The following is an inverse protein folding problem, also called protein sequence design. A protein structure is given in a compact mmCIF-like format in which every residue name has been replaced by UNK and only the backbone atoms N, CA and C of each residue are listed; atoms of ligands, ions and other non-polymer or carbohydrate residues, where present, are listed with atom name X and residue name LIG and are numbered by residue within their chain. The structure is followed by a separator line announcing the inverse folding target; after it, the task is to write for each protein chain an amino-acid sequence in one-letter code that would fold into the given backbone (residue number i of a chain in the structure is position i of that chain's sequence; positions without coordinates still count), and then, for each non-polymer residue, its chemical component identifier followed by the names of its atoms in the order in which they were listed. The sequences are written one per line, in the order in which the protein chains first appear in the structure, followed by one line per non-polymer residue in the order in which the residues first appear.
data_IF_833397168311
#
_entry.id   IF_833397168311
#
_cell.length_a   1.000
_cell.length_b   1.000
_cell.length_c   1.000
_cell.angle_alpha   90.00
_cell.angle_beta   90.00
_cell.angle_gamma   90.00
#
_symmetry.space_group_name_H-M   'P 1'
#
loop_
_entity.id
_entity.type
_entity.pdbx_description
1 polymer ?
#
# COMPACT_ATOMS: atom_id res chain seq x y z
N UNK A 1 -2.95 35.02 -15.71
CA UNK A 1 -4.71 34.88 -15.45
C UNK A 1 -5.29 35.29 -15.99
N UNK A 2 -5.34 36.68 -16.70
CA UNK A 2 -6.45 37.66 -16.97
C UNK A 2 -6.90 37.10 -18.47
N UNK A 3 -6.36 36.39 -19.18
CA UNK A 3 -6.50 35.94 -20.48
C UNK A 3 -7.17 33.94 -20.70
N UNK A 4 -7.17 33.33 -19.26
CA UNK A 4 -7.94 32.38 -19.10
C UNK A 4 -8.66 32.24 -18.14
N UNK A 5 -9.68 31.53 -18.67
CA UNK A 5 -10.90 30.83 -18.10
C UNK A 5 -10.59 30.45 -16.62
N UNK A 6 -10.84 30.56 -15.55
CA UNK A 6 -10.66 29.95 -14.35
C UNK A 6 -11.74 29.07 -13.67
N UNK A 7 -11.87 27.76 -13.32
CA UNK A 7 -13.34 26.54 -13.02
C UNK A 7 -12.37 25.98 -11.56
N UNK A 8 -12.81 26.97 -10.56
CA UNK A 8 -12.80 26.39 -8.94
C UNK A 8 -14.02 25.20 -8.98
N UNK A 9 -13.35 23.99 -8.75
CA UNK A 9 -13.77 22.88 -8.18
C UNK A 9 -13.50 22.82 -6.78
N UNK A 10 -14.63 22.88 -5.88
CA UNK A 10 -14.09 22.83 -4.21
C UNK A 10 -14.18 21.16 -4.04
N UNK A 11 -13.62 21.02 -2.74
CA UNK A 11 -13.45 19.57 -2.63
C UNK A 11 -14.72 19.32 -1.59
N UNK A 12 -15.50 20.32 -1.29
CA UNK A 12 -16.88 20.09 -0.95
C UNK A 12 -17.94 19.59 -1.52
N UNK A 13 -17.82 19.61 -3.19
CA UNK A 13 -18.49 19.28 -4.01
C UNK A 13 -18.15 17.71 -4.06
N UNK A 14 -17.07 17.13 -4.01
CA UNK A 14 -16.89 15.86 -4.27
C UNK A 14 -16.15 15.16 -3.28
N UNK A 15 -17.44 14.82 -2.19
CA UNK A 15 -17.29 14.37 -1.34
C UNK A 15 -17.34 12.41 -1.26
N UNK A 16 -17.32 11.43 -0.28
CA UNK A 16 -16.48 10.53 -0.51
C UNK A 16 -18.39 9.56 -0.84
N UNK A 17 -19.35 9.94 -0.96
CA UNK A 17 -20.30 9.25 -1.91
C UNK A 17 -20.80 9.29 -3.05
N UNK A 18 -20.22 9.83 -3.87
CA UNK A 18 -20.00 10.26 -5.64
C UNK A 18 -19.05 8.80 -5.58
N UNK A 19 -18.04 8.85 -5.22
CA UNK A 19 -17.02 7.61 -5.50
C UNK A 19 -17.35 6.68 -4.88
N UNK A 20 -17.59 6.55 -3.44
CA UNK A 20 -18.75 5.33 -3.88
C UNK A 20 -19.65 4.43 -4.63
N UNK A 21 -20.78 5.58 -4.70
CA UNK A 21 -21.89 5.52 -5.53
C UNK A 21 -21.37 4.77 -6.90
N UNK A 22 -20.14 5.38 -7.35
CA UNK A 22 -19.00 5.36 -8.61
C UNK A 22 -18.65 3.56 -8.91
N UNK A 23 -18.39 3.19 -7.91
CA UNK A 23 -17.88 2.05 -7.08
C UNK A 23 -19.04 0.70 -7.21
N UNK A 24 -19.67 1.43 -6.75
CA UNK A 24 -21.19 0.35 -6.36
C UNK A 24 -22.01 -0.24 -8.10
N UNK A 25 -21.86 0.83 -8.44
CA UNK A 25 -22.36 0.78 -9.57
C UNK A 25 -21.57 -1.06 -10.65
N UNK A 26 -20.61 -0.92 -10.51
CA UNK A 26 -19.47 -1.90 -10.60
C UNK A 26 -19.57 -3.12 -9.85
N UNK A 27 -20.60 -3.36 -8.86
CA UNK A 27 -20.93 -4.40 -7.61
C UNK A 27 -21.94 -5.41 -7.75
N UNK A 28 -22.76 -6.25 -7.51
CA UNK A 28 -24.08 -7.13 -7.57
C UNK A 28 -24.93 -6.39 -6.66
N UNK A 29 -26.35 -6.32 -6.82
CA UNK A 29 -27.44 -6.07 -6.48
C UNK A 29 -27.00 -6.43 -4.48
N UNK A 30 -26.93 -7.43 -4.31
CA UNK A 30 -26.82 -8.37 -3.46
C UNK A 30 -25.62 -7.49 -1.97
N UNK A 31 -24.10 -7.28 -2.75
CA UNK A 31 -23.27 -6.25 -2.46
C UNK A 31 -23.35 -5.60 -1.93
N UNK A 32 -24.39 -4.51 -2.57
CA UNK A 32 -24.43 -3.16 -2.91
C UNK A 32 -25.67 -2.87 -1.63
N UNK A 33 -26.45 -3.92 -1.51
CA UNK A 33 -27.43 -3.98 -0.23
C UNK A 33 -26.85 -3.92 0.74
N UNK A 34 -26.07 -4.26 0.86
CA UNK A 34 -24.80 -4.85 2.05
C UNK A 34 -24.50 -3.78 2.20
N UNK A 35 -23.22 -3.10 1.79
CA UNK A 35 -22.52 -2.51 1.62
C UNK A 35 -22.25 -1.33 1.87
N UNK A 36 -23.86 -0.79 0.99
CA UNK A 36 -24.49 1.35 1.22
C UNK A 36 -24.51 1.31 2.43
N UNK A 37 -25.53 0.25 3.06
CA UNK A 37 -25.81 0.99 4.68
C UNK A 37 -24.80 1.01 5.65
N UNK A 38 -23.75 -0.14 5.53
CA UNK A 38 -22.13 0.05 6.48
C UNK A 38 -21.61 0.66 6.00
N UNK A 39 -21.18 1.56 4.80
CA UNK A 39 -20.79 2.94 4.78
C UNK A 39 -21.41 3.68 5.58
N UNK A 40 -22.91 4.27 4.86
CA UNK A 40 -23.25 5.44 5.90
C UNK A 40 -23.52 5.14 7.06
N UNK A 41 -23.60 4.07 7.56
CA UNK A 41 -23.44 4.21 9.73
C UNK A 41 -22.27 4.47 10.29
N UNK A 42 -21.13 4.70 9.44
CA UNK A 42 -19.36 4.82 10.36
C UNK A 42 -18.64 5.60 9.43
N UNK A 43 -18.87 5.83 8.60
CA UNK A 43 -17.84 6.32 7.28
C UNK A 43 -17.54 7.48 7.68
N UNK A 44 -18.66 8.84 7.81
CA UNK A 44 -18.54 9.99 7.59
C UNK A 44 -17.88 10.11 9.19
N UNK A 45 -18.81 9.50 10.08
CA UNK A 45 -18.30 10.24 11.34
C UNK A 45 -16.81 9.19 11.71
N UNK A 46 -16.20 8.25 11.22
CA UNK A 46 -14.57 8.14 11.60
C UNK A 46 -13.88 8.80 10.64
N UNK A 47 -14.56 9.36 9.42
CA UNK A 47 -13.65 9.92 8.70
C UNK A 47 -12.96 11.19 8.97
N UNK A 48 -14.27 11.64 9.69
CA UNK A 48 -14.48 13.29 10.57
C UNK A 48 -13.16 12.90 11.86
N UNK A 49 -13.64 11.55 12.59
CA UNK A 49 -12.51 11.90 13.11
C UNK A 49 -10.93 11.83 12.80
N UNK A 50 -11.13 10.63 12.58
CA UNK A 50 -9.79 10.69 11.99
C UNK A 50 -9.00 12.01 10.94
N UNK A 51 -9.37 13.29 10.52
CA UNK A 51 -9.39 14.51 9.96
C UNK A 51 -8.99 15.19 10.90
N UNK A 52 -9.67 15.06 11.81
CA UNK A 52 -9.94 16.24 13.32
C UNK A 52 -9.40 16.15 14.21
N UNK A 53 -9.51 15.01 15.09
CA UNK A 53 -8.80 14.13 15.98
C UNK A 53 -7.22 13.51 16.44
N UNK A 54 -6.72 13.47 14.88
CA UNK A 54 -5.87 12.30 14.81
C UNK A 54 -4.84 12.83 14.26
N UNK A 55 -3.44 12.35 14.34
CA UNK A 55 -2.52 12.68 13.65
C UNK A 55 -1.75 12.17 12.76
N UNK A 56 -2.00 12.35 11.64
CA UNK A 56 -1.69 11.20 10.71
C UNK A 56 -0.42 11.78 10.06
N UNK A 57 0.32 10.53 9.71
CA UNK A 57 1.66 10.54 9.07
C UNK A 57 2.48 11.55 7.89
N UNK A 58 0.82 10.97 7.04
CA UNK A 58 1.41 11.87 5.82
C UNK A 58 -0.12 12.57 5.27
N UNK A 59 -0.61 13.87 4.53
CA UNK A 59 -1.52 14.49 4.47
C UNK A 59 -1.99 13.58 3.36
N UNK A 60 -3.49 13.41 3.10
CA UNK A 60 -4.32 12.28 2.80
C UNK A 60 -5.24 13.15 2.20
N UNK A 61 -6.01 12.84 0.99
CA UNK A 61 -7.59 13.38 0.91
C UNK A 61 -8.34 12.34 1.09
N UNK A 62 -9.76 12.79 1.40
CA UNK A 62 -10.96 11.93 1.62
C UNK A 62 -11.06 11.09 0.73
N UNK A 63 -10.91 11.51 -0.65
CA UNK A 63 -11.30 11.05 -2.22
C UNK A 63 -10.44 9.56 -2.31
N UNK A 64 -8.87 10.04 -1.71
CA UNK A 64 -7.65 8.79 -1.74
C UNK A 64 -8.41 7.38 -0.35
N UNK A 65 -9.03 8.15 0.49
CA UNK A 65 -9.29 7.23 2.11
C UNK A 65 -10.45 6.31 0.98
N UNK A 66 -11.68 6.78 0.52
CA UNK A 66 -12.42 6.01 0.13
C UNK A 66 -12.31 5.33 -1.36
N UNK A 67 -10.97 5.60 -2.05
CA UNK A 67 -11.32 5.19 -3.06
C UNK A 67 -10.10 3.61 -2.21
N UNK A 68 -9.14 3.79 -1.78
CA UNK A 68 -8.38 2.73 -0.87
C UNK A 68 -9.11 1.68 -0.16
N UNK A 69 -10.03 2.41 0.57
CA UNK A 69 -11.11 1.22 1.12
C UNK A 69 -12.11 0.68 -0.21
N UNK A 70 -12.10 0.77 -1.16
CA UNK A 70 -12.87 0.21 -2.22
C UNK A 70 -12.13 -0.83 -3.34
N UNK A 71 -10.96 0.30 -3.41
CA UNK A 71 -9.61 -0.77 -3.52
C UNK A 71 -9.56 -2.14 -2.74
N UNK A 72 -9.47 -1.90 -1.72
CA UNK A 72 -9.08 -2.99 -0.53
C UNK A 72 -10.15 -4.22 -0.73
N UNK A 73 -11.49 -3.81 -0.49
CA UNK A 73 -12.57 -4.34 -0.42
C UNK A 73 -12.63 -5.01 -1.76
N UNK A 74 -12.47 -4.38 -3.74
CA UNK A 74 -12.72 -5.20 -4.25
C UNK A 74 -11.52 -6.35 -4.52
N UNK A 75 -10.14 -6.17 -3.79
CA UNK A 75 -8.92 -7.52 -3.62
C UNK A 75 -9.53 -8.32 -2.46
N UNK A 76 -10.09 -8.64 -1.68
CA UNK A 76 -10.77 -8.93 -0.82
C UNK A 76 -12.18 -10.10 -1.18
N UNK A 77 -13.37 -8.97 -1.87
CA UNK A 77 -14.24 -9.73 -2.48
C UNK A 77 -13.41 -10.72 -3.99
N UNK A 78 -13.06 -10.13 -5.08
CA UNK A 78 -12.93 -10.78 -5.74
C UNK A 78 -11.84 -11.49 -5.80
N UNK A 79 -10.96 -12.12 -4.38
CA UNK A 79 -10.20 -13.18 -4.48
C UNK A 79 -10.59 -14.74 -4.68
N UNK A 80 -9.85 -15.04 -6.22
CA UNK A 80 -10.29 -16.30 -6.82
C UNK A 80 -11.30 -16.37 -7.73
N UNK A 81 -12.22 -16.08 -7.18
CA UNK A 81 -13.81 -15.84 -8.20
C UNK A 81 -13.84 -14.69 -8.10
N UNK A 82 -14.45 -13.84 -9.51
CA UNK A 82 -15.65 -12.33 -9.21
C UNK A 82 -16.97 -12.60 -8.95
N UNK A 83 -17.11 -14.19 -9.20
CA UNK A 83 -18.79 -14.16 -9.33
C UNK A 83 -18.83 -14.99 -7.57
N UNK A 84 -18.32 -14.78 -6.93
CA UNK A 84 -18.18 -15.55 -5.63
C UNK A 84 -19.29 -14.79 -5.20
N UNK A 85 -20.45 -15.30 -4.53
CA UNK A 85 -21.11 -14.48 -3.55
C UNK A 85 -20.89 -15.50 -1.59
N UNK A 86 -20.54 -13.78 -1.15
CA UNK A 86 -20.21 -13.96 0.11
C UNK A 86 -21.81 -13.80 1.02
N UNK A 87 -21.64 -14.90 2.15
CA UNK A 87 -22.97 -13.96 3.46
C UNK A 87 -22.35 -13.12 3.40
N UNK A 88 -23.61 -12.34 4.01
CA UNK A 88 -23.62 -10.49 4.66
C UNK A 88 -22.67 -10.44 5.97
N UNK A 89 -22.32 -11.33 6.58
CA UNK A 89 -21.53 -11.81 7.87
C UNK A 89 -20.15 -11.75 7.27
N UNK A 90 -19.51 -12.22 6.10
CA UNK A 90 -18.62 -12.13 5.89
C UNK A 90 -18.25 -10.47 4.83
N UNK A 91 -19.11 -9.95 4.09
CA UNK A 91 -19.02 -8.67 3.84
C UNK A 91 -19.00 -7.82 4.69
N UNK A 92 -19.57 -7.95 5.91
CA UNK A 92 -19.44 -7.17 6.74
C UNK A 92 -18.33 -7.03 7.48
N UNK A 93 -17.42 -8.10 7.97
CA UNK A 93 -16.28 -8.12 8.45
C UNK A 93 -15.26 -7.71 6.94
N UNK A 94 -15.16 -7.67 6.10
CA UNK A 94 -14.37 -7.34 4.69
C UNK A 94 -14.47 -5.75 4.78
N UNK A 95 -16.01 -5.54 5.16
CA UNK A 95 -15.87 -3.67 4.87
C UNK A 95 -15.11 -3.22 6.02
N UNK A 96 -15.33 -3.85 7.45
CA UNK A 96 -14.64 -3.36 8.45
C UNK A 96 -13.22 -3.58 8.34
N UNK A 97 -12.71 -4.37 7.52
CA UNK A 97 -11.28 -5.08 7.87
C UNK A 97 -10.55 -3.27 6.70
N UNK A 98 -11.56 -3.46 5.25
CA UNK A 98 -11.27 -2.43 4.98
C UNK A 98 -11.38 -1.09 5.34
N UNK A 99 -12.21 -0.06 5.87
CA UNK A 99 -12.08 1.04 6.74
C UNK A 99 -11.04 1.29 7.55
N UNK A 100 -10.64 0.19 8.61
CA UNK A 100 -9.33 0.30 9.22
C UNK A 100 -8.41 0.24 8.58
N UNK A 101 -8.22 -0.47 7.22
CA UNK A 101 -6.59 -0.33 6.45
C UNK A 101 -6.81 0.62 5.20
N UNK A 102 -8.18 1.69 5.23
CA UNK A 102 -8.10 2.86 4.92
C UNK A 102 -7.78 3.86 5.54
N UNK A 103 -8.55 4.28 6.48
CA UNK A 103 -8.61 5.61 7.52
C UNK A 103 -7.54 5.11 8.71
N UNK A 104 -7.18 4.06 9.06
CA UNK A 104 -6.40 3.79 9.39
C UNK A 104 -4.50 3.64 9.00
N UNK A 105 -4.56 3.95 7.92
CA UNK A 105 -3.69 3.56 6.61
C UNK A 105 -1.98 4.66 7.14
N UNK A 106 -2.06 5.87 7.13
CA UNK A 106 -1.54 6.54 7.54
C UNK A 106 -1.24 6.97 8.78
N UNK A 107 -1.69 5.94 9.97
CA UNK A 107 -1.62 6.74 11.65
C UNK A 107 -0.39 5.62 12.04
N UNK A 108 0.12 6.31 13.01
CA UNK A 108 0.71 5.56 13.92
C UNK A 108 -0.11 5.11 15.32
N UNK A 109 0.89 3.97 15.28
CA UNK A 109 -0.10 2.90 16.89
C UNK A 109 -0.80 3.87 17.72
N UNK A 110 -0.36 4.69 18.64
CA UNK A 110 -0.70 5.68 19.52
C UNK A 110 -2.07 6.55 18.49
N UNK A 111 -2.14 6.40 17.48
CA UNK A 111 -3.39 7.46 17.04
C UNK A 111 -4.52 6.18 16.77
N UNK A 112 -4.07 4.82 16.16
CA UNK A 112 -4.95 3.70 15.88
C UNK A 112 -5.25 3.53 17.16
N UNK A 113 -4.76 3.37 18.25
CA UNK A 113 -5.61 2.90 19.78
C UNK A 113 -6.85 4.18 19.90
N UNK A 114 -6.58 5.56 19.54
CA UNK A 114 -7.60 6.47 19.38
C UNK A 114 -8.90 6.52 18.54
N UNK A 115 -8.27 5.87 17.39
CA UNK A 115 -9.35 5.43 16.71
C UNK A 115 -10.11 4.35 16.89
N UNK A 116 -9.39 3.34 17.48
CA UNK A 116 -10.24 2.32 17.92
C UNK A 116 -11.20 2.01 19.51
N UNK A 117 -10.41 3.14 20.00
CA UNK A 117 -11.27 3.34 20.95
C UNK A 117 -12.64 4.22 20.88
N UNK A 118 -12.76 5.27 20.16
CA UNK A 118 -14.10 5.81 18.86
C UNK A 118 -15.04 4.71 18.64
N UNK A 119 -14.11 3.69 17.58
CA UNK A 119 -14.82 3.00 16.78
C UNK A 119 -16.02 1.79 18.31
N UNK A 120 -15.10 1.10 18.72
CA UNK A 120 -15.32 0.87 19.95
C UNK A 120 -16.75 1.39 21.06
N UNK A 121 -16.44 2.34 21.03
CA UNK A 121 -17.49 3.69 21.79
C UNK A 121 -19.05 3.96 20.70
N UNK A 122 -18.66 3.47 19.32
CA UNK A 122 -19.49 3.90 18.12
C UNK A 122 -21.18 3.49 18.14
N UNK A 123 -21.91 4.31 17.96
CA UNK A 123 -23.25 3.55 18.10
C UNK A 123 -24.01 2.62 17.07
N UNK A 124 -22.97 2.55 15.99
CA UNK A 124 -22.80 1.59 14.39
C UNK A 124 -23.37 -0.16 15.05
N UNK A 125 -22.79 -0.14 16.22
CA UNK A 125 -22.61 -1.55 16.89
C UNK A 125 -22.19 -2.54 15.99
N UNK A 126 -21.26 -2.45 14.99
CA UNK A 126 -20.40 -3.46 13.95
C UNK A 126 -19.78 -4.10 14.79
N UNK A 127 -19.81 -5.17 13.86
CA UNK A 127 -19.04 -6.84 14.67
C UNK A 127 -17.62 -6.60 14.51
N UNK A 128 -17.13 -5.65 14.56
CA UNK A 128 -15.32 -5.27 14.77
C UNK A 128 -14.88 -6.42 16.35
N UNK A 129 -13.36 -7.02 15.56
CA UNK A 129 -12.58 -8.02 15.80
C UNK A 129 -12.85 -8.07 17.49
N UNK A 130 -12.75 -8.98 18.06
CA UNK A 130 -13.06 -9.31 19.79
C UNK A 130 -11.78 -9.23 20.27
N UNK A 131 -10.96 -8.55 20.81
CA UNK A 131 -9.26 -8.48 21.56
C UNK A 131 -9.85 -9.31 22.48
N UNK A 132 -8.77 -10.58 22.60
CA UNK A 132 -8.27 -11.63 23.25
C UNK A 132 -7.80 -11.41 24.69
N UNK A 133 -6.65 -10.46 24.13
CA UNK A 133 -5.62 -9.82 25.57
C UNK A 133 -5.59 -8.34 25.48
N UNK A 134 -5.13 -7.68 27.08
CA UNK A 134 -5.33 -6.69 26.87
C UNK A 134 -3.77 -5.83 26.47
N UNK A 135 -4.31 -4.96 25.73
CA UNK A 135 -3.23 -4.02 25.09
C UNK A 135 -2.95 -4.85 23.55
N UNK A 136 -3.56 -5.51 22.79
CA UNK A 136 -4.03 -5.43 21.52
C UNK A 136 -4.44 -4.95 20.75
N UNK A 137 -4.30 -5.21 19.81
CA UNK A 137 -5.12 -4.33 18.78
C UNK A 137 -5.72 -4.68 17.87
N UNK A 138 -6.83 -3.78 17.46
CA UNK A 138 -8.15 -4.79 16.29
C UNK A 138 -6.88 -4.83 14.90
N UNK A 139 -6.02 -4.11 14.63
CA UNK A 139 -4.88 -4.21 13.52
C UNK A 139 -4.30 -5.59 13.26
N UNK A 140 -4.55 -5.83 15.05
CA UNK A 140 -3.78 -7.44 14.79
C UNK A 140 -4.53 -8.60 14.31
N UNK A 141 -5.98 -8.28 13.85
CA UNK A 141 -6.56 -8.85 13.31
C UNK A 141 -7.30 -8.68 11.54
N UNK A 142 -7.73 -10.09 10.85
CA UNK A 142 -7.53 -10.34 9.47
C UNK A 142 -9.01 -11.29 9.65
N UNK A 143 -9.95 -11.30 7.89
CA UNK A 143 -10.66 -11.95 7.99
C UNK A 143 -10.31 -13.55 7.36
N UNK A 144 -10.56 -14.83 7.88
CA UNK A 144 -10.39 -15.29 7.19
C UNK A 144 -10.87 -16.36 5.98
N UNK A 145 -10.78 -17.36 5.04
CA UNK A 145 -11.63 -18.21 4.33
C UNK A 145 -12.87 -18.20 4.83
N UNK A 146 -13.21 -18.79 6.12
CA UNK A 146 -14.39 -19.37 7.22
C UNK A 146 -15.02 -17.76 6.95
N UNK A 147 -14.49 -16.42 6.79
CA UNK A 147 -15.22 -15.51 7.28
C UNK A 147 -15.47 -14.68 8.72
N UNK A 148 -14.62 -15.86 9.10
CA UNK A 148 -14.51 -14.99 10.60
C UNK A 148 -12.82 -13.89 10.85
N UNK A 149 -13.32 -13.64 12.19
CA UNK A 149 -11.87 -13.04 12.66
C UNK A 149 -10.82 -13.75 12.85
N UNK A 150 -9.35 -13.76 12.36
CA UNK A 150 -8.39 -14.18 12.79
C UNK A 150 -7.28 -13.44 12.90
N UNK A 151 -6.82 -14.00 14.33
CA UNK A 151 -5.38 -13.43 14.22
C UNK A 151 -4.29 -13.45 13.71
N UNK A 152 -3.26 -12.45 13.14
CA UNK A 152 -2.32 -12.47 12.17
C UNK A 152 -1.19 -13.61 12.76
N UNK A 153 -1.22 -13.77 13.60
CA UNK A 153 -0.17 -14.72 14.74
C UNK A 153 -0.50 -16.10 14.21
N UNK A 154 -0.98 -16.58 13.82
CA UNK A 154 -1.89 -17.86 12.97
C UNK A 154 -1.54 -18.02 11.96
N UNK A 155 -1.19 -16.77 11.19
CA UNK A 155 -0.43 -16.90 10.14
C UNK A 155 1.08 -16.64 9.75
N UNK A 156 1.87 -16.34 10.90
CA UNK A 156 3.08 -16.35 11.10
C UNK A 156 3.87 -17.77 10.82
N UNK A 157 4.62 -18.04 9.88
CA UNK A 157 5.24 -19.20 9.50
C UNK A 157 6.73 -18.89 10.67
N UNK A 158 6.59 -20.10 11.07
CA UNK A 158 7.83 -20.56 12.01
C UNK A 158 9.33 -20.22 11.34
N UNK A 159 10.08 -19.61 11.27
CA UNK A 159 11.77 -19.32 10.98
C UNK A 159 12.34 -20.28 11.51
N UNK A 160 13.45 -21.36 10.80
CA UNK A 160 14.49 -22.09 11.49
C UNK A 160 15.77 -21.39 10.77
N UNK A 161 16.27 -21.31 11.37
CA UNK A 161 17.80 -21.19 11.51
C UNK A 161 18.57 -22.47 10.97
N UNK A 162 19.01 -22.02 10.08
CA UNK A 162 20.18 -23.27 9.46
C UNK A 162 20.95 -24.19 9.93
N UNK A 163 21.35 -24.81 10.83
CA UNK A 163 22.20 -25.20 11.60
C UNK A 163 23.39 -25.66 10.94
N UNK A 164 23.36 -25.90 9.73
CA UNK A 164 24.99 -26.59 8.58
C UNK A 164 25.32 -25.97 8.02
N UNK A 165 24.30 -24.01 8.03
CA UNK A 165 25.73 -22.99 7.35
C UNK A 165 25.34 -21.89 8.10
N UNK A 166 25.95 -20.60 7.85
CA UNK A 166 25.64 -19.27 8.77
C UNK A 166 25.05 -18.64 7.47
N UNK A 167 24.14 -17.79 7.22
CA UNK A 167 22.66 -17.20 6.50
C UNK A 167 24.14 -16.20 6.30
N UNK A 168 23.84 -15.09 5.15
CA UNK A 168 24.11 -13.97 5.09
C UNK A 168 23.44 -13.10 5.94
N UNK A 169 23.90 -12.48 7.13
CA UNK A 169 22.95 -11.45 7.93
C UNK A 169 21.83 -10.68 7.14
N UNK A 170 22.61 -10.39 5.95
CA UNK A 170 21.13 -9.00 5.20
C UNK A 170 20.69 -9.88 4.89
N UNK A 171 20.32 -11.03 4.93
CA UNK A 171 19.53 -12.08 3.86
C UNK A 171 18.45 -12.36 4.39
N UNK A 172 19.02 -12.53 5.86
CA UNK A 172 17.81 -13.05 7.20
C UNK A 172 16.61 -12.12 7.61
N UNK A 173 15.39 -12.69 7.18
CA UNK A 173 13.74 -12.58 6.95
C UNK A 173 13.34 -13.12 8.06
N UNK A 174 13.67 -12.90 9.14
CA UNK A 174 12.33 -13.43 10.51
C UNK A 174 10.88 -13.27 9.98
N UNK A 175 9.70 -14.14 9.72
CA UNK A 175 8.36 -13.79 9.93
C UNK A 175 8.20 -13.41 10.87
N UNK A 176 7.54 -12.30 10.67
CA UNK A 176 6.76 -11.57 12.00
C UNK A 176 5.42 -11.03 11.63
N UNK A 177 4.09 -10.68 12.43
CA UNK A 177 3.09 -10.24 12.54
C UNK A 177 3.24 -8.82 11.18
N UNK A 178 4.21 -8.37 11.59
CA UNK A 178 4.10 -6.93 10.80
C UNK A 178 4.33 -7.15 9.52
N UNK A 179 5.38 -8.14 9.10
CA UNK A 179 5.75 -8.59 7.68
C UNK A 179 4.70 -9.27 7.25
N UNK A 180 3.81 -10.30 7.70
CA UNK A 180 2.59 -10.89 7.28
C UNK A 180 1.61 -10.18 6.47
N UNK A 181 1.35 -9.29 7.80
CA UNK A 181 0.22 -8.27 7.61
C UNK A 181 0.52 -7.19 6.38
N UNK A 182 1.76 -6.38 6.13
CA UNK A 182 1.76 -5.80 5.22
C UNK A 182 1.96 -6.11 3.89
N UNK A 183 2.95 -7.60 3.74
CA UNK A 183 2.54 -8.89 2.56
C UNK A 183 1.48 -9.13 2.24
N UNK A 184 0.39 -9.06 3.13
CA UNK A 184 -1.04 -9.81 2.95
C UNK A 184 -2.09 -7.88 2.35
N UNK A 185 -1.42 -6.79 2.88
CA UNK A 185 -2.04 -6.01 2.12
C UNK A 185 -1.04 -5.16 0.92
N UNK A 186 -0.03 -5.50 1.05
CA UNK A 186 0.42 -5.60 -0.54
C UNK A 186 -0.59 -6.08 -1.80
N UNK A 187 -0.47 -7.05 -1.46
CA UNK A 187 -0.82 -8.50 -2.53
C UNK A 187 -2.11 -8.21 -2.98
N UNK A 188 -3.27 -8.10 -1.68
CA UNK A 188 -4.67 -7.39 -1.91
C UNK A 188 -4.47 -6.37 -2.97
N UNK A 189 -3.99 -5.43 -2.66
CA UNK A 189 -4.03 -4.49 -3.81
C UNK A 189 -2.85 -4.52 -5.52
N UNK A 190 -1.89 -5.26 -4.76
CA UNK A 190 -1.15 -5.28 -6.30
C UNK A 190 -1.33 -6.49 -7.33
N UNK A 191 -2.07 -7.44 -6.28
CA UNK A 191 -2.69 -8.51 -7.79
C UNK A 191 -3.94 -7.55 -8.55
N UNK A 192 -4.38 -7.01 -8.37
CA UNK A 192 -5.30 -5.77 -9.09
C UNK A 192 -4.57 -4.78 -10.03
N UNK A 193 -3.45 -5.16 -9.80
CA UNK A 193 -2.15 -4.27 -10.89
C UNK A 193 -2.53 -3.00 -10.27
N UNK A 194 -2.62 -2.61 -9.14
CA UNK A 194 -2.94 -1.32 -8.68
C UNK A 194 -1.12 -0.74 -7.70
N UNK A 195 -0.71 0.13 -7.44
CA UNK A 195 0.07 0.53 -7.31
C UNK A 195 0.02 0.57 -5.62
N UNK A 196 1.14 0.41 -4.57
CA UNK A 196 1.20 0.67 -3.39
C UNK A 196 2.48 1.36 -2.69
N UNK A 197 2.30 2.39 -1.71
CA UNK A 197 3.68 3.33 -1.68
C UNK A 197 3.27 2.72 0.29
N UNK A 198 4.67 2.22 0.61
CA UNK A 198 4.79 2.42 2.21
C UNK A 198 5.45 3.43 2.32
N UNK A 199 5.23 4.05 3.42
CA UNK A 199 5.57 4.97 4.43
C UNK A 199 5.83 4.43 5.93
N UNK A 200 7.09 5.44 6.66
CA UNK A 200 7.53 4.32 7.89
C UNK A 200 8.89 5.49 8.40
N UNK A 201 8.94 5.14 9.72
CA UNK A 201 10.92 5.52 9.67
C UNK A 201 12.03 4.70 9.41
N UNK A 202 12.60 5.27 9.52
CA UNK A 202 14.22 4.12 9.04
C UNK A 202 14.16 3.21 10.07
N UNK A 203 14.52 1.85 9.35
CA UNK A 203 14.60 0.57 9.85
C UNK A 203 13.21 0.25 10.20
N UNK A 204 11.86 0.38 9.78
CA UNK A 204 10.18 -0.49 9.94
C UNK A 204 10.68 -1.06 8.14
N UNK A 205 11.53 -2.04 8.17
CA UNK A 205 11.72 -3.11 6.97
C UNK A 205 11.01 -2.83 5.73
N UNK A 206 10.55 -1.58 5.02
CA UNK A 206 9.97 -1.16 3.88
C UNK A 206 10.76 -1.77 2.62
N UNK A 207 11.48 -1.56 2.21
CA UNK A 207 12.53 -2.09 1.27
C UNK A 207 12.23 -3.49 0.97
N UNK A 208 12.91 -3.86 2.59
CA UNK A 208 13.10 -5.60 2.65
C UNK A 208 11.56 -6.54 2.42
N UNK A 209 10.63 -5.68 3.04
CA UNK A 209 9.31 -6.22 2.55
C UNK A 209 8.96 -6.28 1.22
N UNK A 210 8.85 -5.18 0.45
CA UNK A 210 8.74 -5.10 -0.97
C UNK A 210 9.07 -5.93 -1.97
N UNK A 211 10.61 -5.63 -1.77
CA UNK A 211 11.52 -6.53 -2.54
C UNK A 211 11.48 -8.15 -1.92
N UNK A 212 10.86 -8.60 -0.83
CA UNK A 212 10.71 -10.13 -0.55
C UNK A 212 9.65 -10.61 -1.26
N UNK A 213 8.30 -9.52 -1.58
CA UNK A 213 7.23 -9.94 -1.98
C UNK A 213 7.46 -10.06 -3.67
N UNK A 214 8.36 -9.36 -4.01
CA UNK A 214 8.15 -9.15 -5.70
C UNK A 214 9.80 -10.10 -5.48
N UNK A 215 9.73 -10.98 -4.84
CA UNK A 215 10.57 -12.18 -5.21
C UNK A 215 10.07 -13.86 -5.40
N UNK A 216 9.06 -13.68 -5.21
CA UNK A 216 7.93 -14.49 -4.73
C UNK A 216 7.34 -14.33 -6.37
N UNK A 217 7.46 -13.60 -7.20
CA UNK A 217 6.87 -13.64 -8.51
C UNK A 217 7.66 -14.75 -9.26
N UNK A 218 6.74 -15.45 -10.40
CA UNK A 218 7.30 -16.54 -11.70
C UNK A 218 7.75 -15.24 -12.15
N UNK A 219 8.85 -15.19 -12.66
CA UNK A 219 9.23 -14.87 -13.64
C UNK A 219 9.36 -14.84 -15.50
N UNK A 220 9.16 -15.54 -15.50
CA UNK A 220 7.88 -16.11 -16.55
C UNK A 220 7.02 -15.40 -17.17
N UNK A 221 5.94 -15.14 -15.93
CA UNK A 221 4.85 -14.15 -16.36
C UNK A 221 5.20 -12.74 -15.38
N UNK A 222 6.12 -12.13 -14.19
CA UNK A 222 6.12 -11.52 -13.92
C UNK A 222 7.45 -10.86 -13.67
N UNK A 223 7.97 -9.42 -14.43
CA UNK A 223 9.68 -9.02 -14.00
C UNK A 223 9.40 -8.20 -12.64
N UNK A 224 10.71 -8.38 -11.78
CA UNK A 224 10.56 -7.52 -10.84
C UNK A 224 12.04 -6.12 -10.97
N UNK A 225 11.67 -5.38 -10.74
CA UNK A 225 13.32 -4.50 -10.92
C UNK A 225 12.82 -2.98 -9.55
N UNK A 226 14.43 -3.12 -9.33
CA UNK A 226 14.25 -1.84 -8.42
C UNK A 226 15.00 -0.81 -8.73
N UNK A 227 14.78 0.46 -8.09
CA UNK A 227 15.57 1.62 -8.60
C UNK A 227 15.93 2.50 -6.98
N UNK A 228 16.51 3.00 -6.58
CA UNK A 228 16.75 3.87 -5.71
C UNK A 228 16.59 5.10 -6.16
N UNK A 229 15.33 6.16 -5.85
CA UNK A 229 15.86 7.68 -5.68
C UNK A 229 16.76 8.21 -4.96
N UNK A 230 17.33 9.15 -5.47
CA UNK A 230 18.72 10.15 -4.84
C UNK A 230 18.15 11.64 -5.04
N UNK A 231 18.72 12.42 -4.12
CA UNK A 231 18.35 14.05 -4.46
C UNK A 231 19.27 14.51 -6.12
N UNK A 232 20.08 13.48 -6.37
CA UNK A 232 20.64 13.47 -7.81
C UNK A 232 19.64 12.69 -8.84
N UNK A 233 18.71 12.38 -8.58
CA UNK A 233 17.84 11.66 -9.41
C UNK A 233 17.46 12.43 -10.21
N UNK A 234 17.17 12.70 -11.51
CA UNK A 234 16.49 13.49 -13.15
C UNK A 234 15.19 12.76 -13.75
N UNK A 235 14.47 13.73 -14.37
CA UNK A 235 13.75 13.27 -14.91
C UNK A 235 14.11 11.96 -15.95
N UNK A 236 15.50 12.30 -16.86
CA UNK A 236 15.80 12.23 -17.77
C UNK A 236 16.56 10.86 -17.37
N UNK A 237 17.20 10.32 -16.17
CA UNK A 237 17.58 9.15 -15.72
C UNK A 237 16.35 8.30 -15.21
N UNK A 238 15.03 8.79 -14.63
CA UNK A 238 14.29 7.96 -15.01
C UNK A 238 13.75 7.18 -16.23
N UNK A 239 13.67 8.09 -17.33
CA UNK A 239 12.91 8.06 -18.42
C UNK A 239 13.76 6.48 -19.33
N UNK A 240 15.53 6.79 -19.06
CA UNK A 240 16.44 6.30 -19.63
C UNK A 240 16.34 4.45 -18.85
N UNK A 241 16.17 4.53 -17.76
CA UNK A 241 15.86 3.37 -16.76
C UNK A 241 14.73 2.38 -16.84
N UNK A 242 13.40 3.21 -17.21
CA UNK A 242 12.25 2.67 -17.65
C UNK A 242 12.64 2.02 -18.91
N UNK A 243 13.04 3.04 -20.39
CA UNK A 243 13.14 2.39 -21.26
C UNK A 243 14.13 1.58 -21.46
N UNK A 244 15.23 1.38 -20.45
CA UNK A 244 16.23 0.05 -20.74
C UNK A 244 15.35 -1.13 -20.07
N UNK A 245 14.15 -1.28 -19.58
CA UNK A 245 14.01 -2.17 -18.73
C UNK A 245 12.06 -2.70 -19.92
N UNK A 246 12.38 -1.96 -20.86
CA UNK A 246 11.41 -2.47 -21.99
C UNK A 246 11.71 -2.28 -23.73
N UNK A 247 10.73 -3.10 -24.18
CA UNK A 247 11.44 -3.44 -25.52
C UNK A 247 10.46 -2.89 -26.29
N UNK A 248 10.32 -2.49 -27.96
CA UNK A 248 9.67 -1.87 -28.47
C UNK A 248 8.58 -2.77 -29.00
N UNK A 249 7.42 -3.02 -28.65
CA UNK A 249 6.25 -3.94 -29.61
C UNK A 249 5.88 -3.05 -30.95
N UNK A 250 4.97 -2.28 -31.23
CA UNK A 250 4.78 -2.05 -32.58
C UNK A 250 4.42 -0.08 -32.06
N UNK A 251 4.92 0.88 -33.00
CA UNK A 251 5.03 2.56 -33.60
C UNK A 251 5.28 2.44 -32.34
N UNK A 252 4.97 3.53 -31.71
CA UNK A 252 5.37 3.80 -30.28
C UNK A 252 4.96 3.62 -28.76
N UNK A 253 4.53 2.05 -28.81
CA UNK A 253 3.98 1.43 -28.03
C UNK A 253 5.43 0.54 -27.86
N UNK A 254 5.53 0.29 -26.23
CA UNK A 254 6.76 -0.43 -25.29
C UNK A 254 6.19 -0.76 -24.15
N UNK A 255 7.13 -2.36 -24.18
CA UNK A 255 6.47 -3.25 -22.53
C UNK A 255 7.81 -3.78 -22.24
N UNK A 256 7.36 -5.04 -20.94
CA UNK A 256 8.45 -5.37 -20.55
C UNK A 256 8.59 -7.03 -21.83
N UNK A 257 10.12 -7.44 -21.81
CA UNK A 257 10.27 -8.37 -22.84
C UNK A 257 9.27 -9.62 -22.68
N UNK A 258 9.33 -10.54 -23.61
CA UNK A 258 8.50 -11.41 -24.28
C UNK A 258 6.78 -11.44 -23.16
N UNK A 259 6.25 -10.05 -23.54
CA UNK A 259 4.83 -9.86 -23.07
C UNK A 259 4.34 -10.09 -22.11
N UNK A 260 5.72 -9.84 -21.24
CA UNK A 260 5.60 -10.24 -19.78
C UNK A 260 5.50 -8.56 -18.63
N UNK A 261 4.49 -8.98 -18.01
CA UNK A 261 4.09 -8.20 -16.52
C UNK A 261 5.64 -7.57 -15.93
N UNK A 262 5.62 -6.32 -15.49
CA UNK A 262 7.07 -6.07 -14.94
C UNK A 262 6.23 -5.01 -13.53
N UNK A 263 6.98 -5.52 -12.41
CA UNK A 263 6.81 -4.55 -11.16
C UNK A 263 8.18 -3.31 -11.07
N UNK A 264 7.88 -2.34 -10.85
CA UNK A 264 8.89 -1.58 -10.73
C UNK A 264 8.82 -0.82 -9.49
N UNK A 265 9.78 -1.27 -8.23
CA UNK A 265 9.63 -0.46 -6.84
C UNK A 265 10.90 0.75 -6.78
N UNK A 266 10.66 1.42 -6.60
CA UNK A 266 10.74 2.83 -6.27
C UNK A 266 11.20 3.06 -5.12
N UNK A 267 12.38 3.02 -4.21
CA UNK A 267 12.73 3.07 -3.15
C UNK A 267 13.18 4.78 -3.09
N UNK A 268 12.83 5.37 -1.70
CA UNK A 268 13.74 6.60 -1.35
C UNK A 268 12.45 7.93 -2.21
N UNK A 269 10.97 7.54 -2.87
CA UNK A 269 10.46 8.42 -3.59
C UNK A 269 10.83 10.19 -3.40
N UNK A 270 10.61 9.92 -2.50
CA UNK A 270 10.18 11.27 -1.95
C UNK A 270 11.69 12.36 -2.20
N UNK A 271 12.78 11.48 -2.23
CA UNK A 271 14.15 11.97 -2.44
C UNK A 271 14.43 13.04 -3.26
N UNK A 272 14.00 12.87 -4.65
CA UNK A 272 14.41 13.97 -5.71
C UNK A 272 14.01 15.38 -5.20
N UNK A 273 14.49 16.56 -5.70
CA UNK A 273 14.99 17.46 -5.67
C UNK A 273 13.65 18.48 -5.50
N UNK A 274 13.30 18.97 -4.41
CA UNK A 274 11.60 19.84 -4.67
C UNK A 274 12.89 21.33 -5.44
N UNK A 275 11.94 21.80 -6.42
CA UNK A 275 12.03 23.33 -7.15
C UNK A 275 11.78 24.43 -6.42
N UNK A 276 12.19 25.82 -6.81
CA UNK A 276 11.98 26.71 -6.02
C UNK A 276 9.87 26.91 -6.06
N UNK A 277 9.54 26.60 -6.42
CA UNK A 277 7.79 26.71 -6.52
C UNK A 277 7.52 25.22 -5.83
N UNK A 278 8.12 24.47 -5.19
CA UNK A 278 7.52 23.28 -4.07
C UNK A 278 6.95 21.85 -5.51
N UNK A 279 7.84 22.13 -6.51
CA UNK A 279 7.39 20.73 -7.54
C UNK A 279 8.87 20.09 -7.33
N UNK A 280 8.05 18.67 -7.49
CA UNK A 280 9.34 17.35 -7.61
C UNK A 280 9.06 16.69 -9.29
N UNK A 281 9.73 17.55 -10.18
CA UNK A 281 9.84 17.23 -11.23
C UNK A 281 10.48 15.89 -11.86
N UNK A 282 11.25 15.02 -10.95
CA UNK A 282 11.37 13.95 -11.36
C UNK A 282 10.24 12.84 -11.26
N UNK A 283 9.20 12.99 -10.41
CA UNK A 283 7.90 12.59 -10.05
C UNK A 283 6.57 12.76 -10.85
N UNK A 284 7.07 13.94 -11.64
CA UNK A 284 5.81 14.26 -12.19
C UNK A 284 5.68 13.36 -13.85
N UNK A 285 7.13 12.46 -14.11
CA UNK A 285 7.24 11.71 -15.52
C UNK A 285 7.02 10.35 -14.80
N UNK A 286 7.22 9.62 -13.31
CA UNK A 286 6.56 9.21 -12.81
C UNK A 286 5.27 9.10 -12.29
N UNK A 287 4.69 10.19 -12.32
CA UNK A 287 3.19 10.06 -12.45
C UNK A 287 2.84 10.04 -13.85
N UNK A 288 3.21 10.62 -14.66
CA UNK A 288 3.12 10.55 -16.10
C UNK A 288 2.64 8.70 -16.58
N UNK A 289 4.22 8.43 -15.76
CA UNK A 289 3.99 6.39 -16.47
C UNK A 289 2.98 5.90 -15.95
N UNK A 290 2.31 5.97 -14.39
CA UNK A 290 1.51 5.72 -14.11
C UNK A 290 0.07 6.12 -14.63
N UNK A 291 -0.77 7.12 -14.71
CA UNK A 291 -1.51 7.99 -15.27
C UNK A 291 -2.15 7.65 -16.58
N UNK A 292 -1.20 8.04 -17.49
CA UNK A 292 -1.32 8.16 -18.67
C UNK A 292 -0.50 6.47 -19.56
N UNK A 293 0.32 5.82 -19.01
CA UNK A 293 0.59 4.77 -19.26
C UNK A 293 1.66 4.86 -19.90
N UNK A 294 2.11 5.73 -19.77
CA UNK A 294 3.38 6.19 -20.66
C UNK A 294 3.97 7.53 -19.98
N UNK A 295 4.93 8.14 -21.01
CA UNK A 295 5.41 9.65 -20.64
C UNK A 295 5.64 10.10 -22.08
N UNK A 296 5.86 11.48 -22.00
CA UNK A 296 6.49 12.32 -23.65
C UNK A 296 7.81 12.33 -23.05
N UNK A 297 8.75 11.98 -24.61
CA UNK A 297 9.93 11.67 -24.53
C UNK A 297 10.60 13.06 -24.08
N UNK A 298 11.60 13.09 -23.63
CA UNK A 298 12.47 14.17 -22.94
C UNK A 298 13.71 14.61 -24.16
N UNK A 299 14.11 13.53 -24.90
CA UNK A 299 14.82 13.51 -26.06
C UNK A 299 14.60 14.22 -27.39
N UNK A 300 12.89 13.38 -27.54
CA UNK A 300 11.83 13.92 -28.46
C UNK A 300 10.81 14.88 -28.50
N UNK A 301 10.21 16.13 -28.36
CA UNK A 301 9.91 16.76 -28.17
C UNK A 301 8.57 16.51 -29.17
N UNK A 302 7.27 16.40 -28.41
CA UNK A 302 5.82 16.10 -28.82
C UNK A 302 5.84 14.69 -29.24
N UNK A 303 6.83 13.49 -28.89
CA UNK A 303 6.88 12.36 -28.96
C UNK A 303 6.36 11.93 -27.60
N UNK A 304 5.10 10.94 -27.87
CA UNK A 304 4.51 10.25 -26.49
C UNK A 304 5.18 8.60 -26.64
N UNK A 305 5.33 8.13 -25.37
CA UNK A 305 5.78 6.65 -25.33
C UNK A 305 5.08 6.26 -24.55
N UNK A 306 4.37 5.57 -25.25
CA UNK A 306 2.97 4.24 -24.65
C UNK A 306 4.00 3.20 -23.78
N UNK A 307 3.82 2.92 -22.23
CA UNK A 307 4.56 1.64 -21.21
C UNK A 307 3.48 1.03 -21.31
N UNK A 308 3.56 -0.35 -21.43
CA UNK A 308 2.44 -0.90 -21.22
C UNK A 308 2.82 -2.43 -20.42
N UNK A 309 2.36 -2.61 -19.57
CA UNK A 309 2.01 -4.13 -18.24
C UNK A 309 3.42 -3.48 -17.21
N UNK A 310 3.50 -2.35 -16.74
CA UNK A 310 4.39 -1.96 -15.51
C UNK A 310 3.23 -1.46 -14.58
N UNK A 311 3.70 -1.79 -13.22
CA UNK A 311 3.09 -1.62 -12.23
C UNK A 311 4.28 -0.95 -11.51
N UNK A 312 3.94 0.21 -10.80
CA UNK A 312 4.89 0.64 -9.69
C UNK A 312 4.61 0.07 -8.26
N UNK A 313 5.41 -0.19 -7.41
CA UNK A 313 5.26 0.18 -5.67
C UNK A 313 6.20 1.02 -5.35
N UNK A 314 6.57 1.86 -4.72
CA UNK A 314 7.10 2.81 -3.50
C UNK A 314 7.58 2.34 -2.50
N UNK A 315 8.41 2.96 -1.94
CA UNK A 315 8.62 2.73 -0.48
C UNK A 315 9.23 4.27 -0.29
N UNK A 316 8.97 5.32 0.70
CA UNK A 316 9.27 6.09 1.59
C UNK A 316 9.61 6.67 2.92
N UNK A 317 9.76 7.39 3.33
CA UNK A 317 10.40 7.87 4.85
C UNK A 317 8.45 8.82 5.27
N UNK A 318 8.39 9.20 6.45
CA UNK A 318 7.08 9.88 7.07
C UNK A 318 8.11 11.28 6.25
N UNK A 319 6.89 11.83 5.31
CA UNK A 319 6.80 13.25 5.46
C UNK A 319 6.60 14.10 6.43
N UNK A 320 7.50 15.55 6.59
CA UNK A 320 7.11 16.09 7.88
C UNK A 320 8.90 16.24 8.08
N UNK A 321 8.85 17.43 9.38
CA UNK A 321 10.28 17.39 10.10
C UNK A 321 11.48 17.40 9.13
N UNK A 322 11.29 18.09 8.03
CA UNK A 322 12.38 18.51 7.48
C UNK A 322 12.65 17.58 6.14
N UNK A 323 11.34 16.36 6.01
CA UNK A 323 11.58 15.62 5.02
C UNK A 323 10.70 16.06 4.10
N UNK A 324 11.18 15.95 2.63
CA UNK A 324 9.63 15.96 1.43
C UNK A 324 8.45 15.43 1.54
N UNK A 325 7.70 15.18 1.16
CA UNK A 325 6.79 14.72 0.66
C UNK A 325 6.34 14.60 -1.18
N UNK A 326 5.83 13.75 -1.04
CA UNK A 326 5.49 13.73 -3.29
C UNK A 326 4.28 14.44 -3.41
N UNK A 327 4.44 14.95 -4.48
CA UNK A 327 3.32 15.65 -4.65
C UNK A 327 2.08 15.06 -4.51
N UNK A 328 1.03 15.74 -4.52
CA UNK A 328 -0.55 15.23 -4.47
C UNK A 328 -1.36 14.28 -5.06
N UNK A 329 -0.78 15.02 -7.03
CA UNK A 329 -1.16 13.77 -7.67
C UNK A 329 -0.37 13.00 -7.96
N UNK A 330 0.64 12.83 -7.39
CA UNK A 330 1.72 11.66 -7.50
C UNK A 330 1.05 9.79 -6.43
N UNK A 331 0.74 11.25 -4.96
CA UNK A 331 0.03 10.46 -4.10
C UNK A 331 -1.41 9.39 -4.36
N UNK A 332 -2.08 10.55 -5.27
CA UNK A 332 -3.08 9.79 -5.56
C UNK A 332 -3.21 8.80 -6.26
N UNK A 333 -1.77 8.12 -7.36
CA UNK A 333 -2.04 6.59 -7.89
C UNK A 333 -1.69 5.69 -6.93
N UNK A 334 -1.41 6.08 -5.68
CA UNK A 334 -1.04 5.04 -4.96
C UNK A 334 -2.36 4.55 -3.60
N UNK A 335 -2.34 3.47 -3.03
CA UNK A 335 -2.45 2.97 -2.12
C UNK A 335 -1.41 2.82 -1.10
N UNK A 336 -1.77 3.91 0.33
CA UNK A 336 -0.84 3.94 1.44
C UNK A 336 -0.90 3.52 2.11
N UNK A 337 0.05 2.87 3.10
CA UNK A 337 0.24 1.90 3.81
C UNK A 337 1.58 2.12 4.86
N UNK A 338 0.95 2.31 6.40
CA UNK A 338 1.95 2.97 7.35
C UNK A 338 2.61 2.02 7.73
N UNK A 339 3.85 1.55 7.72
CA UNK A 339 4.63 0.37 8.50
C UNK A 339 5.32 1.38 9.97
N UNK A 340 4.94 0.88 11.31
CA UNK A 340 5.22 1.11 12.14
C UNK A 340 6.65 0.39 12.45
N UNK A 341 7.28 1.00 13.58
CA UNK A 341 8.35 -0.05 14.20
C UNK A 341 7.69 -1.32 14.49
N UNK A 342 8.46 -2.67 14.57
CA UNK A 342 8.08 -3.81 15.12
C UNK A 342 7.63 -3.97 16.89
N UNK A 343 6.95 -4.13 17.25
CA UNK A 343 6.82 -4.47 19.18
C UNK A 343 8.04 -4.88 19.56
N UNK A 344 8.34 -4.61 20.99
CA UNK A 344 9.08 -4.94 21.93
C UNK A 344 9.17 -6.98 21.81
N UNK A 345 7.74 -7.32 21.43
CA UNK A 345 7.41 -8.95 21.28
C UNK A 345 8.24 -9.00 19.90
N UNK A 346 8.14 -8.07 18.80
CA UNK A 346 8.51 -9.00 17.41
C UNK A 346 9.83 -8.76 17.97
N UNK A 347 10.61 -7.83 18.33
CA UNK A 347 12.39 -7.58 17.86
C UNK A 347 12.59 -8.59 18.61
N UNK A 348 11.84 -9.03 20.37
CA UNK A 348 12.00 -10.10 20.87
C UNK A 348 12.67 -11.35 20.27
N UNK A 349 11.67 -11.74 19.12
CA UNK A 349 11.00 -12.91 18.92
C UNK A 349 12.36 -13.11 17.88
N UNK A 350 12.33 -12.03 16.83
CA UNK A 350 13.24 -11.80 15.80
C UNK A 350 15.12 -12.13 16.12
N UNK A 351 15.78 -10.95 17.37
CA UNK A 351 16.67 -11.49 17.74
C UNK A 351 17.19 -12.80 18.67
N UNK A 352 16.21 -13.24 18.91
CA UNK A 352 15.93 -14.45 19.76
C UNK A 352 16.84 -15.86 18.70
N UNK A 353 15.60 -15.51 17.49
CA UNK A 353 15.55 -16.51 17.05
C UNK A 353 16.72 -16.65 16.26
N UNK A 354 17.85 -15.50 15.51
CA UNK A 354 18.69 -15.52 15.08
C UNK A 354 20.11 -15.68 16.32
N UNK A 355 19.88 -15.46 17.67
CA UNK A 355 20.51 -15.63 18.51
C UNK A 355 21.05 -17.09 19.00
N UNK A 356 19.84 -17.66 19.32
CA UNK A 356 19.86 -19.19 19.57
C UNK A 356 20.33 -20.26 18.39
N UNK A 357 19.67 -19.68 16.76
CA UNK A 357 20.15 -19.94 15.95
C UNK A 357 21.42 -20.11 15.33
N UNK A 358 21.84 -19.06 15.49
CA UNK A 358 23.52 -19.02 15.27
C UNK A 358 24.21 -19.58 16.33
N UNK A 359 24.34 -19.59 17.57
CA UNK A 359 24.88 -19.89 19.23
C UNK A 359 24.42 -21.60 18.98
N UNK A 360 24.15 -22.14 17.92
CA UNK A 360 23.92 -23.71 18.23
C UNK A 360 24.67 -24.82 18.62
N UNK A 361 24.36 -25.82 19.10
CA UNK A 361 25.32 -26.78 19.56
C UNK A 361 26.33 -27.56 18.36
N UNK A 362 25.38 -27.72 17.69
CA UNK A 362 25.71 -28.31 16.00
C UNK A 362 27.08 -27.20 15.31
N UNK A 363 27.05 -25.93 15.67
CA UNK A 363 27.99 -25.33 15.10
C UNK A 363 29.68 -24.95 15.77
N UNK A 364 29.03 -24.88 17.43
CA UNK A 364 29.87 -24.69 18.24
C UNK A 364 30.53 -25.89 19.06
N UNK A 365 30.01 -27.02 18.56
CA UNK A 365 30.97 -28.16 19.34
C UNK A 365 32.20 -28.73 18.23
#
# INVERSE_FOLDING_TARGET
VSRMGMVFMSASVLTWQPILDGWLRLRTQHETDILRPLFFKIYDDLHTFVQTKLVAKMKVLEALYIRQCTDLLKGLIDEGDEHRTLPEAHLERLFLFSVMWSLGSVLELDNRSKMEAFILEHPSKLKWPKLKDEGESMFEYVVGDNGDWQHWSERVEEYIYPPDYVPDYSSILVPNVDNVRTAFLIDTIAKQSKAVLLIGEQGTAKTVMIKSYMASYDPEIQLSKSLNFSSATTPNMFQRIIESYVEKRVGSTYGPPNNRRMTVFIDDINMPVVNEWGDQVTNEIVRQLMEMVGFYSLDKPGEFLTIKDIQLMGAMIHPGGGRNDIPPRLKRQFCIFNCTLPSDKSMDKIFSVIGEGYFCLTRFR
#
